data_IF_040974152615
#
_entry.id   IF_040974152615
#
_cell.length_a   1.000
_cell.length_b   1.000
_cell.length_c   1.000
_cell.angle_alpha   90.00
_cell.angle_beta   90.00
_cell.angle_gamma   90.00
#
_symmetry.space_group_name_H-M   'P 1'
#
loop_
_entity.id
_entity.type
_entity.pdbx_description
1 polymer ?
#
# COMPACT_ATOMS: atom_id res chain seq x y z
N UNK A 1 2.20 5.49 -27.30
CA UNK A 1 1.53 5.02 -26.02
C UNK A 1 1.82 6.22 -24.78
N UNK A 2 1.08 6.33 -23.94
CA UNK A 2 2.06 7.11 -22.43
C UNK A 2 2.84 6.68 -22.07
N UNK A 3 3.77 7.64 -21.63
CA UNK A 3 4.58 7.50 -20.92
C UNK A 3 4.34 7.31 -19.06
N UNK A 4 4.57 6.30 -19.01
CA UNK A 4 3.91 6.08 -17.51
C UNK A 4 5.25 5.82 -16.13
N UNK A 5 4.86 6.79 -15.27
CA UNK A 5 5.95 6.33 -14.08
C UNK A 5 5.55 5.47 -12.97
N UNK A 6 6.47 4.23 -13.02
CA UNK A 6 5.95 3.36 -11.52
C UNK A 6 6.76 3.79 -10.70
N UNK A 7 6.17 4.31 -9.38
CA UNK A 7 6.77 4.51 -8.04
C UNK A 7 6.49 3.39 -7.06
N UNK A 8 7.74 3.00 -5.96
CA UNK A 8 6.97 1.85 -5.18
C UNK A 8 6.43 0.61 -5.74
N UNK A 9 7.21 0.49 -6.97
CA UNK A 9 6.70 -1.12 -7.61
C UNK A 9 7.18 -2.23 -6.88
N UNK A 10 7.84 -1.83 -6.39
CA UNK A 10 8.35 -3.45 -5.55
C UNK A 10 8.16 -3.93 -4.18
N UNK A 11 7.40 -2.61 -3.40
CA UNK A 11 6.35 -2.98 -2.17
C UNK A 11 5.43 -4.56 -2.14
N UNK A 12 4.67 -4.31 -1.25
CA UNK A 12 3.70 -5.40 -1.29
C UNK A 12 2.34 -4.87 -1.83
N UNK A 13 2.15 -3.49 -2.27
CA UNK A 13 0.69 -2.94 -3.13
C UNK A 13 1.50 -3.03 -4.52
N UNK A 14 2.43 -2.49 -4.74
CA UNK A 14 3.15 -2.07 -5.86
C UNK A 14 3.53 -3.43 -6.94
N UNK A 15 3.76 -4.65 -5.99
CA UNK A 15 4.18 -5.73 -6.61
C UNK A 15 2.93 -6.58 -7.27
N UNK A 16 1.52 -6.44 -6.59
CA UNK A 16 0.98 -7.27 -6.88
C UNK A 16 0.21 -6.36 -8.17
N UNK A 17 0.48 -4.82 -7.57
CA UNK A 17 -0.09 -4.43 -9.17
C UNK A 17 0.65 -4.55 -10.78
N UNK A 18 1.83 -4.76 -10.33
CA UNK A 18 2.47 -4.97 -11.29
C UNK A 18 2.46 -6.46 -11.74
N UNK A 19 1.96 -7.49 -10.83
CA UNK A 19 1.70 -8.68 -11.24
C UNK A 19 0.55 -8.96 -12.25
N UNK A 20 -0.76 -7.93 -11.50
CA UNK A 20 -2.12 -7.59 -12.13
C UNK A 20 -1.98 -7.36 -13.56
N UNK A 21 -1.19 -6.10 -13.66
CA UNK A 21 -1.02 -5.68 -14.75
C UNK A 21 -0.13 -6.27 -15.97
N UNK A 22 0.10 -6.94 -15.83
CA UNK A 22 1.10 -8.06 -16.87
C UNK A 22 0.52 -9.29 -17.26
N UNK A 23 -0.40 -9.80 -16.27
CA UNK A 23 -1.38 -10.67 -16.69
C UNK A 23 -2.67 -10.55 -17.48
N UNK A 24 -3.27 -8.58 -17.10
CA UNK A 24 -4.53 -8.04 -18.22
C UNK A 24 -3.65 -7.60 -19.45
N UNK A 25 -2.33 -7.87 -19.25
CA UNK A 25 -1.67 -7.15 -21.45
C UNK A 25 -1.62 -5.48 -20.70
N UNK A 26 -1.38 -4.69 -19.52
CA UNK A 26 -1.37 -3.46 -19.74
C UNK A 26 -0.56 -2.45 -20.02
N UNK A 27 0.61 -3.48 -19.56
CA UNK A 27 2.31 -2.94 -20.22
C UNK A 27 2.29 -2.99 -21.77
N UNK A 28 1.62 -3.60 -22.41
CA UNK A 28 1.13 -3.32 -23.73
C UNK A 28 1.10 -2.10 -23.99
N UNK A 29 -0.09 -1.62 -23.74
CA UNK A 29 -0.64 -0.28 -23.74
C UNK A 29 0.13 0.97 -23.61
N UNK A 30 1.63 0.76 -22.47
CA UNK A 30 1.95 1.97 -22.12
C UNK A 30 3.50 1.75 -22.00
N UNK A 31 4.04 3.06 -21.98
CA UNK A 31 5.44 2.82 -22.33
C UNK A 31 6.19 2.94 -21.00
N UNK A 32 6.32 2.09 -19.69
CA UNK A 32 6.42 2.40 -18.83
C UNK A 32 8.14 2.58 -18.48
N UNK A 33 8.44 3.47 -17.39
CA UNK A 33 9.52 3.91 -16.73
C UNK A 33 9.61 3.97 -14.99
N UNK A 34 10.56 3.30 -14.81
CA UNK A 34 10.61 2.57 -12.85
C UNK A 34 11.02 3.81 -12.61
N UNK A 35 10.82 4.15 -10.90
CA UNK A 35 11.44 5.00 -10.04
C UNK A 35 12.18 3.95 -9.47
N UNK A 36 12.86 4.56 -8.72
CA UNK A 36 13.45 3.82 -7.36
C UNK A 36 13.90 5.01 -6.12
N UNK A 37 13.95 4.85 -4.73
CA UNK A 37 14.35 5.68 -3.63
C UNK A 37 15.32 4.73 -3.33
N UNK A 38 15.64 4.02 -3.29
CA UNK A 38 16.72 3.39 -2.65
C UNK A 38 18.01 2.21 -3.94
N UNK A 39 17.84 2.65 -5.07
CA UNK A 39 18.56 1.72 -5.85
C UNK A 39 18.79 2.24 -7.79
N UNK A 40 18.17 4.16 -7.72
CA UNK A 40 18.64 4.27 -8.59
C UNK A 40 20.03 4.13 -9.42
N UNK A 41 19.45 4.06 -10.94
CA UNK A 41 20.68 3.41 -11.37
C UNK A 41 20.64 1.99 -12.06
N UNK A 42 19.82 1.14 -11.02
CA UNK A 42 20.28 -0.12 -11.03
C UNK A 42 19.33 -0.61 -12.71
N UNK A 43 19.02 -2.34 -12.27
CA UNK A 43 18.63 -2.62 -14.08
C UNK A 43 16.63 -2.46 -13.27
N UNK A 44 16.04 -2.12 -14.42
CA UNK A 44 14.75 -1.97 -14.27
C UNK A 44 13.93 -3.38 -14.62
N UNK A 45 13.16 -3.83 -14.29
CA UNK A 45 12.34 -5.27 -14.24
C UNK A 45 12.22 -5.40 -16.24
N UNK A 46 11.87 -6.80 -15.88
CA UNK A 46 11.50 -6.77 -17.28
C UNK A 46 10.64 -6.11 -18.24
N UNK A 47 9.33 -5.74 -18.00
CA UNK A 47 8.10 -5.12 -17.95
C UNK A 47 9.10 -3.83 -18.61
N UNK A 48 10.34 -3.19 -18.30
CA UNK A 48 10.47 -1.87 -18.88
C UNK A 48 10.81 -2.27 -20.47
N UNK A 49 10.67 -1.23 -21.26
CA UNK A 49 10.89 -1.44 -22.45
C UNK A 49 11.61 -1.06 -23.23
N UNK A 50 12.49 0.79 -23.36
CA UNK A 50 12.87 1.57 -24.13
C UNK A 50 14.22 2.11 -22.63
N UNK A 51 13.66 2.49 -21.50
CA UNK A 51 14.49 2.96 -20.53
C UNK A 51 14.41 1.88 -19.37
N UNK A 52 15.99 0.92 -19.26
CA UNK A 52 16.20 -0.13 -18.49
C UNK A 52 16.77 0.00 -17.71
N UNK A 53 16.80 1.39 -17.04
CA UNK A 53 17.37 2.03 -15.98
C UNK A 53 16.63 2.42 -14.65
N UNK A 54 16.95 2.21 -13.93
CA UNK A 54 16.15 2.57 -12.64
C UNK A 54 16.27 4.29 -12.08
N UNK A 55 14.95 5.22 -12.86
CA UNK A 55 15.08 6.76 -12.50
C UNK A 55 15.27 6.83 -11.15
N UNK A 56 15.77 8.04 -10.57
CA UNK A 56 15.59 8.62 -8.97
C UNK A 56 13.91 9.20 -8.82
N UNK A 57 13.94 8.61 -7.78
CA UNK A 57 12.12 8.93 -7.48
C UNK A 57 11.82 9.60 -7.09
N UNK A 58 12.47 10.75 -6.58
CA UNK A 58 12.83 12.07 -6.29
C UNK A 58 13.11 13.08 -6.91
N UNK A 59 13.41 12.73 -8.43
CA UNK A 59 13.88 13.66 -9.74
C UNK A 59 12.82 14.29 -10.45
N UNK A 60 11.92 15.63 -10.00
CA UNK A 60 11.37 15.89 -10.14
C UNK A 60 11.38 16.20 -11.71
N UNK A 61 12.36 16.34 -12.41
CA UNK A 61 12.53 16.72 -13.73
C UNK A 61 12.38 15.17 -14.99
N UNK A 62 12.84 14.23 -13.82
CA UNK A 62 12.75 13.07 -14.74
C UNK A 62 10.87 12.41 -15.07
N UNK A 63 10.84 12.92 -13.38
CA UNK A 63 8.99 12.43 -13.19
C UNK A 63 8.21 13.53 -14.22
N UNK A 64 8.45 14.40 -14.05
CA UNK A 64 7.55 15.85 -15.16
C UNK A 64 7.73 15.14 -16.93
N UNK A 65 8.48 14.19 -17.54
CA UNK A 65 8.62 13.85 -18.59
C UNK A 65 6.71 13.01 -18.48
N UNK A 66 6.67 11.90 -17.12
CA UNK A 66 5.95 11.29 -17.64
C UNK A 66 4.26 11.77 -17.85
N UNK A 67 2.97 11.12 -18.74
CA UNK A 67 2.02 11.80 -18.85
C UNK A 67 1.25 11.19 -17.67
N UNK A 68 1.44 10.09 -17.05
CA UNK A 68 0.91 9.83 -15.73
C UNK A 68 1.83 9.08 -14.85
N UNK A 69 1.35 9.10 -13.91
CA UNK A 69 2.89 8.53 -12.25
C UNK A 69 1.97 7.87 -11.53
N UNK A 70 2.25 6.77 -11.11
CA UNK A 70 1.40 5.86 -10.31
C UNK A 70 2.18 5.40 -9.63
N UNK A 71 1.87 5.89 -7.84
CA UNK A 71 2.44 5.28 -7.36
C UNK A 71 1.67 4.52 -5.47
N UNK A 72 2.66 3.46 -5.39
CA UNK A 72 2.76 3.00 -4.03
C UNK A 72 3.67 3.00 -3.35
N UNK A 73 4.60 3.98 -3.25
CA UNK A 73 5.41 4.41 -2.13
C UNK A 73 5.14 4.71 -1.31
N UNK A 74 4.10 5.10 -0.58
CA UNK A 74 3.14 5.71 1.06
C UNK A 74 3.42 6.81 0.95
N UNK A 75 2.48 7.65 1.57
CA UNK A 75 1.93 8.82 1.88
C UNK A 75 3.46 10.16 2.36
N UNK A 76 4.26 9.37 2.74
CA UNK A 76 5.65 10.50 2.99
C UNK A 76 6.07 11.03 1.66
N UNK A 77 6.48 10.16 0.63
CA UNK A 77 6.16 10.24 -0.22
C UNK A 77 5.75 11.13 -1.28
N UNK A 78 4.63 11.03 -1.53
CA UNK A 78 3.46 11.97 -1.83
C UNK A 78 3.59 13.00 -1.02
N UNK A 79 3.68 13.53 -0.19
CA UNK A 79 3.76 14.30 0.39
C UNK A 79 4.22 16.06 0.21
N UNK A 80 5.60 14.67 0.22
CA UNK A 80 7.36 15.52 -0.64
C UNK A 80 7.07 15.81 -2.20
N UNK A 81 6.89 14.77 -2.96
CA UNK A 81 7.11 14.86 -4.48
C UNK A 81 6.06 15.42 -4.93
N UNK A 82 4.58 15.16 -4.50
CA UNK A 82 3.39 15.88 -5.40
C UNK A 82 3.29 17.47 -5.27
N UNK A 83 3.49 18.18 -4.48
CA UNK A 83 3.33 19.32 -4.63
C UNK A 83 4.65 19.76 -5.26
N UNK A 84 5.53 19.76 -5.33
CA UNK A 84 6.72 19.74 -5.87
C UNK A 84 6.59 19.76 -7.57
N UNK A 85 6.13 18.95 -7.84
CA UNK A 85 5.34 18.32 -9.05
C UNK A 85 4.30 19.31 -10.02
N UNK A 86 3.30 19.56 -8.80
CA UNK A 86 2.68 20.71 -9.44
C UNK A 86 2.88 21.61 -9.22
N UNK A 87 4.10 22.10 -8.28
CA UNK A 87 4.88 23.53 -8.79
C UNK A 87 5.65 23.89 -9.66
N UNK A 88 6.18 22.72 -10.27
CA UNK A 88 6.68 22.89 -11.44
C UNK A 88 6.05 22.31 -12.92
N UNK A 89 4.73 22.70 -12.66
CA UNK A 89 3.79 23.15 -13.90
C UNK A 89 3.56 21.39 -14.28
N UNK A 90 3.83 20.71 -13.67
CA UNK A 90 3.53 19.30 -14.56
C UNK A 90 1.75 19.04 -14.51
N UNK A 91 1.36 18.33 -15.66
CA UNK A 91 0.26 18.79 -15.97
C UNK A 91 -0.34 17.02 -16.19
N UNK A 92 0.57 15.93 -15.99
CA UNK A 92 -0.05 14.95 -15.87
C UNK A 92 -1.25 14.01 -15.20
N UNK A 93 -1.55 12.91 -14.85
CA UNK A 93 -2.19 11.96 -13.87
C UNK A 93 -1.71 11.26 -12.93
N UNK A 94 -2.05 11.41 -11.79
CA UNK A 94 -1.50 11.10 -10.35
C UNK A 94 -2.48 10.31 -10.07
N UNK A 95 -1.87 9.01 -10.08
CA UNK A 95 -2.76 7.70 -9.45
C UNK A 95 -1.63 7.19 -8.01
N UNK A 96 -2.54 7.28 -7.17
CA UNK A 96 -1.75 7.13 -5.66
C UNK A 96 -2.83 5.89 -4.83
N UNK A 97 -2.14 4.89 -4.41
CA UNK A 97 -2.44 4.05 -3.30
C UNK A 97 -2.47 4.65 -1.66
N UNK A 98 -1.70 5.79 -1.79
CA UNK A 98 -1.90 6.37 -0.01
C UNK A 98 -3.00 7.42 0.04
N UNK A 99 -3.26 7.38 1.11
CA UNK A 99 -4.27 8.65 1.70
C UNK A 99 -3.88 9.42 1.24
N UNK A 100 -2.76 10.56 1.69
CA UNK A 100 -2.60 11.28 1.80
C UNK A 100 -3.40 12.64 0.96
N UNK A 101 -3.71 12.72 -0.49
CA UNK A 101 -4.58 13.37 -0.83
C UNK A 101 -6.22 12.80 -0.88
N UNK A 102 -7.02 11.79 -0.17
CA UNK A 102 -8.00 11.55 -0.29
C UNK A 102 -9.34 12.28 -0.02
N UNK A 103 -8.79 13.51 0.79
CA UNK A 103 -9.29 14.40 1.06
C UNK A 103 -9.15 15.37 0.82
N UNK A 104 -8.55 15.75 -0.46
CA UNK A 104 -8.50 16.88 -0.94
C UNK A 104 -9.49 17.36 -2.47
N UNK A 105 -9.72 18.28 -2.41
CA UNK A 105 -11.18 18.68 -2.92
C UNK A 105 -10.62 18.72 -4.77
N UNK A 106 -9.67 18.15 -4.80
CA UNK A 106 -9.04 18.45 -6.74
C UNK A 106 -8.72 16.98 -6.40
N UNK A 107 -8.81 16.12 -6.11
CA UNK A 107 -8.91 14.63 -5.63
C UNK A 107 -10.02 13.67 -6.28
N UNK A 108 -9.90 12.81 -6.42
CA UNK A 108 -10.86 11.48 -6.65
C UNK A 108 -10.35 10.31 -6.29
N UNK A 109 -11.41 9.55 -5.27
CA UNK A 109 -10.71 8.47 -4.80
C UNK A 109 -11.92 7.57 -5.84
N UNK A 110 -11.34 6.45 -6.21
CA UNK A 110 -10.95 5.60 -7.42
C UNK A 110 -12.01 4.15 -6.74
N UNK A 111 -12.36 3.52 -7.10
CA UNK A 111 -13.24 2.37 -7.30
C UNK A 111 -14.22 2.08 -8.26
N UNK A 112 -13.21 1.74 -9.37
CA UNK A 112 -14.51 1.67 -10.17
C UNK A 112 -16.10 0.87 -10.63
N UNK A 113 -15.80 -0.06 -10.37
CA UNK A 113 -17.44 -0.84 -9.63
C UNK A 113 -18.43 -0.32 -9.44
N UNK A 114 -17.99 0.17 -8.12
CA UNK A 114 -18.72 1.40 -7.06
C UNK A 114 -19.50 2.97 -7.60
N UNK A 115 -18.25 3.43 -8.20
CA UNK A 115 -18.01 4.68 -8.43
C UNK A 115 -17.88 5.46 -9.52
N UNK A 116 -17.94 4.30 -10.97
CA UNK A 116 -17.35 4.75 -12.70
C UNK A 116 -18.02 6.15 -12.87
N UNK A 117 -19.46 6.43 -12.73
CA UNK A 117 -19.85 7.99 -13.01
C UNK A 117 -19.05 9.16 -12.25
N UNK A 118 -18.50 8.79 -11.35
CA UNK A 118 -18.13 10.48 -10.34
C UNK A 118 -16.63 10.56 -11.62
N UNK A 119 -15.71 9.01 -11.78
CA UNK A 119 -14.24 9.17 -12.00
C UNK A 119 -14.88 9.72 -13.66
N UNK A 120 -15.92 9.48 -14.63
CA UNK A 120 -16.05 10.06 -15.78
C UNK A 120 -16.77 11.36 -15.79
N UNK A 121 -17.22 11.76 -14.80
CA UNK A 121 -17.50 13.09 -14.47
C UNK A 121 -16.21 14.12 -14.03
N UNK A 122 -15.16 13.40 -13.47
CA UNK A 122 -14.19 13.74 -13.46
C UNK A 122 -13.38 14.02 -14.33
N UNK A 123 -12.80 13.32 -14.94
CA UNK A 123 -12.20 12.90 -16.12
C UNK A 123 -12.81 14.05 -17.48
N UNK A 124 -13.80 14.35 -17.74
CA UNK A 124 -14.47 14.99 -18.25
C UNK A 124 -14.31 17.04 -17.88
N UNK A 125 -14.40 16.92 -16.87
CA UNK A 125 -13.97 18.25 -16.31
C UNK A 125 -12.29 18.71 -15.85
N UNK A 126 -11.31 17.67 -16.34
CA UNK A 126 -9.69 17.59 -16.79
C UNK A 126 -9.44 17.21 -15.23
N UNK A 127 -9.65 16.68 -14.45
CA UNK A 127 -9.77 16.18 -13.28
C UNK A 127 -8.50 15.38 -13.67
N UNK A 128 -7.29 15.34 -12.50
CA UNK A 128 -5.57 14.81 -12.61
C UNK A 128 -5.26 14.18 -11.13
N UNK A 129 -5.86 13.94 -10.22
CA UNK A 129 -5.40 13.15 -9.19
C UNK A 129 -6.65 11.87 -8.45
N UNK A 130 -6.20 10.98 -9.11
CA UNK A 130 -6.68 9.53 -8.76
C UNK A 130 -6.15 9.24 -7.64
N UNK A 131 -7.00 8.59 -6.48
CA UNK A 131 -6.36 8.28 -5.15
C UNK A 131 -7.30 7.09 -4.78
N UNK A 132 -6.73 5.64 -4.34
CA UNK A 132 -7.36 4.33 -4.42
C UNK A 132 -7.71 4.65 -2.67
N UNK A 133 -9.19 4.33 -2.59
CA UNK A 133 -9.82 4.01 -1.23
C UNK A 133 -9.02 3.20 -0.40
N UNK A 134 -9.16 3.55 1.37
CA UNK A 134 -9.09 2.66 1.83
C UNK A 134 -9.55 1.10 1.62
N UNK A 135 -8.24 -0.21 1.98
CA UNK A 135 -8.54 -1.27 1.40
C UNK A 135 -9.82 -2.16 2.20
N UNK A 136 -9.99 -1.48 3.12
CA UNK A 136 -10.83 -2.38 4.03
C UNK A 136 -12.03 -2.04 3.46
N UNK A 137 -12.12 -0.32 3.30
CA UNK A 137 -13.58 0.15 2.84
C UNK A 137 -13.91 -0.16 1.15
N UNK A 138 -13.02 -0.15 0.43
CA UNK A 138 -13.18 -0.93 -0.86
C UNK A 138 -13.81 -2.43 -0.96
N UNK A 139 -12.91 -3.52 -0.29
CA UNK A 139 -13.68 -4.63 -0.27
C UNK A 139 -14.97 -4.54 0.50
N UNK A 140 -15.41 -3.70 1.45
CA UNK A 140 -16.63 -3.69 2.22
C UNK A 140 -17.21 -3.24 0.99
N UNK A 141 -17.36 -1.92 0.20
CA UNK A 141 -18.07 -1.32 -0.56
C UNK A 141 -18.30 -2.16 -1.62
N UNK A 142 -17.50 -3.43 -2.27
CA UNK A 142 -17.48 -4.35 -3.35
C UNK A 142 -18.81 -5.11 -3.00
N UNK A 143 -19.07 -5.49 -1.58
CA UNK A 143 -20.10 -5.90 -1.61
C UNK A 143 -21.20 -5.15 -0.93
N UNK A 144 -21.27 -4.50 -0.23
CA UNK A 144 -22.36 -3.93 -0.03
C UNK A 144 -22.91 -2.29 -1.00
N UNK A 145 -21.85 -2.01 -1.97
CA UNK A 145 -21.92 -0.60 -2.26
C UNK A 145 -23.91 -0.60 -3.29
N UNK A 146 -23.83 -1.78 -3.77
CA UNK A 146 -25.23 -1.64 -3.92
C UNK A 146 -26.66 -1.50 -3.49
N UNK A 147 -26.24 -1.76 -2.03
CA UNK A 147 -27.32 -1.47 -1.08
C UNK A 147 -27.21 0.10 -0.21
N UNK A 148 -26.51 0.18 -0.87
CA UNK A 148 -26.03 1.74 -0.29
C UNK A 148 -26.86 2.54 -1.53
N UNK A 149 -26.15 2.26 -2.49
CA UNK A 149 -27.15 2.91 -3.63
C UNK A 149 -28.25 3.18 -4.00
N UNK A 150 -28.78 2.04 -3.64
CA UNK A 150 -30.29 1.28 -3.70
C UNK A 150 -30.94 2.45 -2.39
N UNK A 151 -30.46 2.84 -1.22
CA UNK A 151 -31.24 3.81 0.09
C UNK A 151 -31.51 2.54 1.07
N UNK A 152 -30.98 1.50 0.54
CA UNK A 152 -31.76 -0.16 0.96
C UNK A 152 -30.62 0.19 2.76
N UNK A 153 -29.77 1.23 3.17
CA UNK A 153 -28.73 0.82 4.26
C UNK A 153 -29.14 2.36 4.94
N UNK A 154 -29.61 2.21 6.28
CA UNK A 154 -29.61 3.57 7.01
C UNK A 154 -27.92 3.81 7.78
N UNK A 155 -27.72 2.60 8.04
CA UNK A 155 -26.27 2.87 9.07
C UNK A 155 -25.75 1.30 9.16
N UNK A 156 -24.48 1.22 9.43
CA UNK A 156 -23.62 -0.32 9.81
C UNK A 156 -22.48 -0.04 10.60
N UNK A 157 -22.51 -1.06 11.37
CA UNK A 157 -21.46 -0.98 12.48
C UNK A 157 -20.67 -1.85 11.72
N UNK A 158 -19.24 -1.83 11.70
CA UNK A 158 -18.09 -2.59 11.20
C UNK A 158 -16.67 -2.99 12.01
N UNK A 159 -17.04 -4.44 11.85
CA UNK A 159 -15.42 -4.88 12.75
C UNK A 159 -14.64 -5.35 11.59
N UNK A 160 -13.17 -5.48 11.50
CA UNK A 160 -12.68 -5.70 10.52
C UNK A 160 -11.69 -6.62 11.32
N UNK A 161 -10.89 -7.72 10.47
CA UNK A 161 -9.74 -8.28 10.96
C UNK A 161 -8.49 -7.90 9.41
N UNK A 162 -7.85 -6.97 9.65
CA UNK A 162 -7.15 -6.34 8.39
C UNK A 162 -5.41 -7.32 8.82
N UNK A 163 -4.65 -7.90 7.71
CA UNK A 163 -3.48 -8.81 7.91
C UNK A 163 -2.24 -7.32 8.36
N UNK A 164 -1.31 -7.56 9.35
CA UNK A 164 -0.27 -6.42 9.22
C UNK A 164 0.26 -6.20 7.62
N UNK A 165 0.62 -6.83 6.80
CA UNK A 165 0.94 -6.46 5.18
C UNK A 165 0.12 -5.48 4.97
N UNK A 166 -1.09 -4.77 5.23
CA UNK A 166 -2.17 -3.98 4.92
C UNK A 166 -1.05 -2.01 5.12
N UNK A 167 -0.50 -2.79 6.31
CA UNK A 167 0.71 -1.55 7.32
C UNK A 167 1.72 -1.27 6.50
N UNK A 168 2.26 -2.23 5.55
CA UNK A 168 3.33 -2.40 4.50
C UNK A 168 4.71 -3.30 5.34
N UNK A 169 5.78 -3.48 4.63
CA UNK A 169 6.75 -4.83 4.78
C UNK A 169 7.05 -4.64 6.56
N UNK A 170 7.16 -3.49 7.20
CA UNK A 170 7.97 -2.97 8.00
C UNK A 170 6.69 -3.53 9.61
N UNK A 171 5.42 -3.35 9.06
CA UNK A 171 4.24 -4.00 10.09
C UNK A 171 4.44 -5.69 9.66
N UNK A 172 4.78 -6.01 9.07
CA UNK A 172 4.86 -7.84 8.63
C UNK A 172 5.87 -8.14 9.26
N UNK A 173 7.07 -7.51 9.03
CA UNK A 173 8.62 -7.61 9.83
C UNK A 173 8.06 -7.64 11.04
N UNK A 174 7.80 -6.51 11.84
CA UNK A 174 7.44 -6.72 13.55
C UNK A 174 6.60 -7.49 13.86
N UNK A 175 5.35 -8.01 13.20
CA UNK A 175 4.62 -8.89 13.61
C UNK A 175 5.43 -10.04 13.96
N UNK A 176 6.11 -10.77 12.75
CA UNK A 176 7.21 -11.70 12.62
C UNK A 176 7.95 -11.73 13.88
N UNK A 177 8.52 -10.78 13.89
CA UNK A 177 9.26 -10.86 14.94
C UNK A 177 8.87 -10.68 16.43
N UNK A 178 7.48 -10.32 16.85
CA UNK A 178 6.86 -10.51 18.21
C UNK A 178 6.39 -11.94 18.23
N UNK A 179 6.07 -12.87 17.22
CA UNK A 179 5.90 -14.06 17.54
C UNK A 179 7.39 -15.20 17.88
N UNK A 180 8.27 -14.27 16.84
CA UNK A 180 9.75 -15.40 17.53
C UNK A 180 10.13 -15.14 18.42
N UNK A 181 10.06 -13.59 19.11
CA UNK A 181 9.90 -13.45 20.92
C UNK A 181 9.12 -14.22 21.74
N UNK A 182 7.70 -14.08 21.15
CA UNK A 182 7.10 -15.34 21.93
C UNK A 182 7.51 -16.97 21.80
N UNK A 183 7.97 -17.41 20.68
CA UNK A 183 7.96 -18.18 20.31
C UNK A 183 9.14 -18.96 21.00
N UNK A 184 10.45 -18.55 21.34
CA UNK A 184 11.64 -18.79 21.54
C UNK A 184 11.96 -18.64 23.27
N UNK A 185 10.65 -17.81 23.74
CA UNK A 185 10.21 -18.26 25.04
C UNK A 185 9.70 -19.08 25.93
N UNK A 186 8.88 -20.29 25.25
CA UNK A 186 8.40 -21.43 25.21
C UNK A 186 8.84 -22.19 24.45
N UNK A 187 9.77 -22.51 23.59
CA UNK A 187 10.41 -23.15 22.56
C UNK A 187 10.82 -24.76 23.15
N UNK A 188 11.18 -24.77 24.30
CA UNK A 188 11.70 -25.98 25.19
C UNK A 188 10.39 -26.89 25.86
N UNK A 189 9.47 -26.12 26.10
CA UNK A 189 7.66 -26.55 26.71
C UNK A 189 7.43 -27.48 25.54
N UNK A 190 7.51 -26.42 24.16
CA UNK A 190 6.74 -26.95 23.14
C UNK A 190 7.58 -28.20 22.82
N UNK A 191 8.96 -27.98 23.06
CA UNK A 191 9.58 -29.21 22.30
C UNK A 191 9.63 -30.71 22.99
N UNK A 192 8.78 -30.25 24.29
CA UNK A 192 8.79 -31.22 25.21
C UNK A 192 7.47 -31.73 24.88
N UNK A 193 6.67 -33.18 25.01
CA UNK A 193 4.92 -33.41 24.78
C UNK A 193 4.72 -33.37 26.15
N UNK A 194 5.37 -33.67 27.54
CA UNK A 194 5.41 -33.63 28.35
C UNK A 194 4.69 -32.35 29.43
N UNK A 195 5.19 -31.49 28.69
CA UNK A 195 5.16 -29.98 29.39
C UNK A 195 3.38 -29.60 29.17
N UNK A 196 2.86 -29.20 30.45
CA UNK A 196 1.52 -28.68 30.92
C UNK A 196 1.44 -27.52 29.62
N UNK A 197 -0.11 -27.29 29.13
CA UNK A 197 -0.42 -26.31 28.17
C UNK A 197 -0.85 -25.34 29.12
N UNK A 198 -0.60 -25.15 30.48
CA UNK A 198 -0.99 -24.22 31.63
C UNK A 198 0.00 -23.35 31.24
N UNK A 199 1.72 -23.97 31.88
CA UNK A 199 2.58 -23.40 31.85
C UNK A 199 3.26 -22.84 30.58
N UNK A 200 2.92 -23.11 29.54
CA UNK A 200 3.06 -22.70 27.87
C UNK A 200 2.20 -21.04 28.15
N UNK A 201 0.39 -21.08 28.64
CA UNK A 201 -0.15 -20.30 28.78
C UNK A 201 0.75 -19.20 29.62
N UNK A 202 0.93 -19.52 30.57
CA UNK A 202 1.19 -18.29 31.18
C UNK A 202 2.49 -17.81 31.24
N UNK A 203 3.67 -18.58 30.44
CA UNK A 203 5.03 -17.85 30.45
C UNK A 203 4.78 -16.86 28.69
N UNK A 204 3.83 -17.11 28.03
CA UNK A 204 3.31 -16.43 26.99
C UNK A 204 2.88 -15.54 27.39
N UNK A 205 1.94 -15.07 28.21
CA UNK A 205 1.32 -14.08 28.95
C UNK A 205 2.09 -13.31 30.00
N UNK A 206 3.03 -13.73 30.46
CA UNK A 206 4.05 -12.75 30.99
C UNK A 206 5.31 -12.38 30.38
N UNK A 207 5.41 -12.94 28.96
CA UNK A 207 6.25 -12.07 28.21
C UNK A 207 5.40 -11.02 27.55
N UNK A 208 4.39 -11.42 26.93
CA UNK A 208 3.84 -10.27 26.29
C UNK A 208 3.61 -9.06 27.19
N UNK A 209 3.55 -9.18 28.91
CA UNK A 209 3.37 -8.17 29.45
C UNK A 209 4.63 -7.54 30.37
N UNK A 210 5.44 -8.29 29.78
CA UNK A 210 6.81 -8.04 30.36
C UNK A 210 8.18 -8.01 29.09
N UNK A 211 7.86 -7.43 28.06
CA UNK A 211 8.66 -6.93 26.50
C UNK A 211 10.12 -6.30 27.11
N UNK A 212 11.15 -6.29 27.38
CA UNK A 212 12.20 -5.16 27.41
C UNK A 212 12.02 -3.97 26.42
N UNK A 213 12.72 -3.07 26.46
CA UNK A 213 12.93 -2.07 25.60
C UNK A 213 13.24 -2.43 24.33
N UNK A 214 14.29 -3.17 24.17
CA UNK A 214 14.86 -3.65 23.03
C UNK A 214 13.99 -4.33 22.14
N UNK A 215 13.23 -4.90 22.91
CA UNK A 215 12.39 -5.74 22.14
C UNK A 215 11.18 -5.00 21.67
N UNK A 216 10.85 -4.28 22.03
CA UNK A 216 9.91 -2.78 21.42
C UNK A 216 10.38 -2.02 21.03
N UNK A 217 11.67 -1.88 20.75
CA UNK A 217 12.37 -0.50 20.07
C UNK A 217 11.49 -0.42 18.62
N UNK A 218 11.18 -1.40 17.68
CA UNK A 218 10.34 -0.91 16.48
C UNK A 218 8.85 -1.31 16.67
N UNK A 219 8.63 -1.46 17.62
CA UNK A 219 7.29 -1.59 17.83
C UNK A 219 6.10 -0.66 17.67
N UNK A 220 5.56 -0.59 16.59
CA UNK A 220 4.81 0.44 15.95
C UNK A 220 3.59 -0.09 15.92
N UNK A 221 3.14 -1.32 15.84
CA UNK A 221 1.53 -1.68 15.40
C UNK A 221 0.65 -2.28 16.76
N UNK A 222 1.99 -2.00 18.07
CA UNK A 222 1.34 -2.41 18.97
C UNK A 222 2.16 -4.31 19.94
N UNK A 223 1.07 -4.70 20.61
CA UNK A 223 1.55 -6.07 20.91
C UNK A 223 0.93 -7.07 20.64
N UNK A 224 1.28 -8.64 19.53
CA UNK A 224 0.67 -9.44 18.98
C UNK A 224 -0.06 -10.27 20.45
N UNK A 225 -1.31 -10.45 19.92
CA UNK A 225 -1.88 -11.19 21.17
C UNK A 225 -2.41 -12.82 20.64
N UNK A 226 -2.33 -13.90 21.80
CA UNK A 226 -2.29 -15.26 21.41
C UNK A 226 -3.39 -15.64 22.14
#
# INVERSE_FOLDING_TARGET
SKLVGLVGWRGMVGSVLMDRMSAEGDFDLIEPVFFSTSNAGGAAPAMAKNERQLHVAFDVSALSRCDIIITAQGGDYTTEVFPKLRAAGWKGHWIDAASTLRMKDDAVIILDPVNMPVIQNALAQGGRNWIGGNCTVSCMLMGVGALYKAGLVEWMSTMTYQAASGGGAQHMRELLTQYGTLNSEVRALLDDPKSAILEIDRRVIAKQRHLSADETANFEIGRAHV
#
